data_IF_073542261158
#
_entry.id   IF_073542261158
#
_cell.length_a   1.000
_cell.length_b   1.000
_cell.length_c   1.000
_cell.angle_alpha   90.00
_cell.angle_beta   90.00
_cell.angle_gamma   90.00
#
_symmetry.space_group_name_H-M   'P 1'
#
loop_
_entity.id
_entity.type
_entity.pdbx_description
1 polymer ?
#
# COMPACT_ATOMS: atom_id res chain seq x y z
N UNK A 1 -20.12 -41.31 3.64
CA UNK A 1 -20.20 -40.08 3.59
C UNK A 1 -19.83 -39.19 5.35
N UNK A 2 -19.09 -38.86 5.71
CA UNK A 2 -18.84 -38.36 6.59
C UNK A 2 -20.48 -37.39 6.97
N UNK A 3 -20.73 -37.58 8.22
CA UNK A 3 -21.34 -37.02 9.02
C UNK A 3 -21.45 -35.27 8.94
N UNK A 4 -22.21 -34.23 7.95
CA UNK A 4 -22.07 -33.00 8.02
C UNK A 4 -22.94 -32.72 9.01
N UNK A 5 -22.60 -31.90 10.17
CA UNK A 5 -23.03 -31.06 10.87
C UNK A 5 -23.35 -29.50 10.34
N UNK A 6 -24.72 -29.09 10.46
CA UNK A 6 -24.38 -27.57 9.79
C UNK A 6 -25.52 -26.88 11.67
N UNK A 7 -24.90 -25.60 11.70
CA UNK A 7 -25.70 -25.06 12.91
C UNK A 7 -25.02 -23.82 12.69
N UNK A 8 -25.85 -22.98 12.87
CA UNK A 8 -26.30 -20.88 12.87
C UNK A 8 -25.29 -20.96 14.39
N UNK A 9 -24.95 -19.71 14.38
CA UNK A 9 -24.49 -19.01 15.40
C UNK A 9 -24.28 -17.92 15.31
N UNK A 10 -25.63 -17.06 16.54
CA UNK A 10 -25.34 -15.41 16.44
C UNK A 10 -24.54 -14.55 17.42
N UNK A 11 -23.70 -13.91 17.06
CA UNK A 11 -23.39 -12.75 18.05
C UNK A 11 -24.10 -11.45 18.42
N UNK A 12 -24.43 -11.40 19.41
CA UNK A 12 -24.69 -10.16 20.19
C UNK A 12 -24.19 -9.09 20.14
N UNK A 13 -22.72 -8.76 20.47
CA UNK A 13 -21.74 -8.35 19.86
C UNK A 13 -20.70 -8.07 19.38
N UNK A 14 -19.94 -6.87 18.71
CA UNK A 14 -18.50 -7.19 18.16
C UNK A 14 -17.56 -7.51 19.45
N UNK A 15 -16.27 -7.83 19.13
CA UNK A 15 -14.93 -7.80 19.83
C UNK A 15 -14.67 -9.39 19.64
N UNK A 16 -13.32 -9.85 19.87
CA UNK A 16 -12.68 -11.00 19.87
C UNK A 16 -13.98 -12.30 20.85
N UNK A 17 -14.16 -13.61 20.12
CA UNK A 17 -15.27 -14.41 20.62
C UNK A 17 -14.16 -15.94 20.75
N UNK A 18 -13.87 -16.35 21.98
CA UNK A 18 -13.76 -17.72 21.85
C UNK A 18 -14.93 -18.50 21.67
N UNK A 19 -14.44 -19.71 20.77
CA UNK A 19 -15.94 -20.38 20.31
C UNK A 19 -15.27 -21.57 20.43
N UNK A 20 -16.31 -22.87 21.28
CA UNK A 20 -15.56 -24.44 21.37
C UNK A 20 -16.57 -25.13 21.06
N UNK A 21 -16.60 -25.77 20.32
CA UNK A 21 -17.46 -26.52 19.53
C UNK A 21 -16.64 -27.90 19.71
N UNK A 22 -18.08 -28.97 21.00
CA UNK A 22 -17.87 -30.16 21.14
C UNK A 22 -18.89 -31.32 20.44
N UNK A 23 -17.70 -32.21 19.89
CA UNK A 23 -18.47 -33.63 19.48
C UNK A 23 -18.36 -34.40 20.35
N UNK A 24 -19.60 -34.45 20.70
CA UNK A 24 -20.26 -35.90 22.28
C UNK A 24 -20.33 -36.96 21.73
N UNK A 25 -19.53 -38.07 21.44
CA UNK A 25 -20.22 -39.28 21.08
C UNK A 25 -20.07 -40.53 22.37
N UNK A 26 -20.95 -41.19 22.26
CA UNK A 26 -21.29 -41.60 22.95
C UNK A 26 -20.62 -43.44 23.38
N UNK A 27 -19.50 -43.52 22.72
CA UNK A 27 -18.51 -43.96 23.24
C UNK A 27 -17.10 -43.21 23.44
N UNK A 28 -16.80 -42.96 24.20
CA UNK A 28 -15.29 -42.53 24.49
C UNK A 28 -14.23 -41.84 23.88
N UNK A 29 -14.49 -40.77 23.24
CA UNK A 29 -14.01 -39.66 22.61
C UNK A 29 -14.57 -38.59 22.34
N UNK A 30 -14.26 -37.50 23.44
CA UNK A 30 -15.13 -36.05 23.26
C UNK A 30 -13.89 -35.57 22.06
N UNK A 31 -14.32 -35.10 20.76
CA UNK A 31 -13.41 -34.39 19.77
C UNK A 31 -13.71 -32.69 20.28
N UNK A 32 -12.90 -31.52 20.22
CA UNK A 32 -13.25 -30.39 20.55
C UNK A 32 -12.42 -29.45 19.40
N UNK A 33 -12.72 -28.58 19.35
CA UNK A 33 -12.13 -27.58 18.51
C UNK A 33 -12.23 -26.21 19.16
N UNK A 34 -11.41 -25.12 18.95
CA UNK A 34 -11.65 -24.02 19.54
C UNK A 34 -11.64 -23.24 18.30
N UNK A 35 -12.22 -22.03 18.37
CA UNK A 35 -12.10 -21.44 16.98
C UNK A 35 -11.73 -19.48 17.80
N UNK A 36 -10.76 -19.42 16.88
CA UNK A 36 -10.77 -17.73 17.67
C UNK A 36 -11.59 -16.96 16.39
N UNK A 37 -12.59 -16.23 16.71
CA UNK A 37 -13.19 -15.68 15.99
C UNK A 37 -13.34 -13.81 16.33
N UNK A 38 -13.12 -12.48 15.24
CA UNK A 38 -13.40 -11.33 15.00
C UNK A 38 -14.57 -11.02 14.87
N UNK A 39 -15.12 -10.82 15.60
CA UNK A 39 -16.27 -9.98 14.70
C UNK A 39 -16.55 -8.68 15.10
N UNK A 40 -16.14 -8.47 13.71
CA UNK A 40 -16.34 -6.44 13.68
C UNK A 40 -18.01 -6.23 14.03
N UNK A 41 -18.01 -4.64 13.72
CA UNK A 41 -19.00 -4.14 14.06
C UNK A 41 -20.00 -3.53 12.72
N UNK A 42 -21.13 -3.84 12.82
CA UNK A 42 -21.60 -3.67 10.97
C UNK A 42 -21.14 -2.18 10.87
N UNK A 43 -20.97 -1.52 9.41
CA UNK A 43 -20.75 -0.49 9.13
C UNK A 43 -21.64 0.37 9.81
N UNK A 44 -23.17 0.44 10.24
CA UNK A 44 -24.17 1.39 9.88
C UNK A 44 -23.87 2.06 11.81
N UNK A 45 -23.21 0.41 12.33
CA UNK A 45 -23.24 0.80 13.73
C UNK A 45 -21.75 1.47 14.66
N UNK A 46 -21.29 1.86 13.18
CA UNK A 46 -20.10 2.75 13.56
C UNK A 46 -20.81 4.52 13.47
N UNK A 47 -20.26 4.99 14.36
CA UNK A 47 -20.32 6.76 14.61
C UNK A 47 -19.27 6.65 13.62
N UNK A 48 -18.99 7.39 12.76
CA UNK A 48 -17.57 7.75 11.66
C UNK A 48 -17.54 9.53 12.47
N UNK A 49 -16.56 9.71 12.36
CA UNK A 49 -15.90 10.75 13.01
C UNK A 49 -14.88 11.08 11.54
N UNK A 50 -15.08 12.08 10.81
CA UNK A 50 -14.52 12.93 9.80
C UNK A 50 -13.36 14.07 10.41
N UNK A 51 -12.56 13.66 10.25
CA UNK A 51 -11.72 14.69 10.39
C UNK A 51 -10.45 15.38 9.04
N UNK A 52 -10.50 16.72 9.31
CA UNK A 52 -10.04 17.24 8.20
C UNK A 52 -8.71 17.69 8.23
N UNK A 53 -7.94 17.51 7.48
CA UNK A 53 -6.23 18.07 7.53
C UNK A 53 -6.04 19.16 6.29
N UNK A 54 -5.98 20.84 6.71
CA UNK A 54 -5.40 21.19 5.47
C UNK A 54 -4.10 20.99 4.86
N UNK A 55 -4.32 20.53 3.67
CA UNK A 55 -2.58 20.67 3.13
C UNK A 55 -2.00 22.30 2.66
N UNK A 56 -0.51 22.32 3.12
CA UNK A 56 0.08 23.46 2.52
C UNK A 56 -0.36 24.21 1.21
N UNK A 57 -0.18 25.35 0.94
CA UNK A 57 -0.70 26.12 0.01
C UNK A 57 0.31 25.42 -1.56
N UNK A 58 -0.83 25.35 -2.46
CA UNK A 58 0.07 24.69 -3.76
C UNK A 58 -0.09 23.16 -3.46
N UNK A 59 -0.39 22.51 -2.49
CA UNK A 59 -0.14 21.16 -3.06
C UNK A 59 -1.62 20.25 -3.90
N UNK A 60 -1.05 19.69 -4.24
CA UNK A 60 -1.89 18.50 -5.53
C UNK A 60 -1.86 16.97 -5.30
N UNK A 61 -2.18 16.68 -4.17
CA UNK A 61 -2.30 15.47 -3.66
C UNK A 61 -3.34 14.63 -4.78
N UNK A 62 -2.06 13.18 -5.23
CA UNK A 62 -2.86 12.66 -5.79
C UNK A 62 -3.35 11.19 -5.11
N UNK A 63 -1.89 10.63 -4.57
CA UNK A 63 -2.14 8.84 -4.11
C UNK A 63 -1.88 9.25 -2.50
N UNK A 64 -2.27 8.71 -1.59
CA UNK A 64 -2.18 8.00 -0.33
C UNK A 64 -1.54 6.80 -0.19
N UNK A 65 -0.61 6.66 0.53
CA UNK A 65 0.19 5.94 1.01
C UNK A 65 0.43 5.71 2.75
N UNK A 66 -0.18 4.72 3.56
CA UNK A 66 0.45 4.50 4.68
C UNK A 66 1.86 3.35 4.70
N UNK A 67 2.78 4.34 5.63
CA UNK A 67 3.43 3.42 5.80
C UNK A 67 4.02 2.72 7.39
N UNK A 68 2.33 2.14 7.87
CA UNK A 68 2.43 1.04 8.68
C UNK A 68 2.80 1.60 9.74
N UNK A 69 2.90 2.37 10.29
CA UNK A 69 3.48 2.94 11.88
C UNK A 69 3.11 4.35 12.04
N UNK A 70 3.72 5.52 11.29
CA UNK A 70 3.19 6.54 11.88
C UNK A 70 2.70 7.80 10.62
N UNK A 71 2.73 7.46 9.66
CA UNK A 71 2.99 8.59 8.22
C UNK A 71 2.35 8.33 7.22
N UNK A 72 1.47 9.41 6.61
CA UNK A 72 0.71 9.49 5.46
C UNK A 72 1.34 10.06 4.12
N UNK A 73 2.42 9.20 3.86
CA UNK A 73 2.99 9.46 2.59
C UNK A 73 1.95 9.93 1.43
N UNK A 74 1.91 11.24 0.44
CA UNK A 74 1.12 12.01 -0.60
C UNK A 74 1.97 12.16 -1.35
N UNK A 75 1.70 11.39 -2.46
CA UNK A 75 2.56 11.92 -4.11
C UNK A 75 1.84 13.65 -4.14
N UNK A 76 2.37 13.99 -5.07
CA UNK A 76 2.14 15.49 -5.55
C UNK A 76 1.71 15.62 -7.69
N UNK A 77 0.45 15.62 -7.95
CA UNK A 77 0.23 15.16 -9.21
C UNK A 77 1.22 16.24 -10.03
N UNK A 78 1.46 17.62 -9.96
CA UNK A 78 2.24 18.40 -10.41
C UNK A 78 3.48 19.05 -10.36
N UNK A 79 4.05 18.57 -8.95
CA UNK A 79 5.01 19.40 -8.44
C UNK A 79 5.77 18.21 -8.07
N UNK A 80 7.73 18.11 -8.34
CA UNK A 80 8.19 17.26 -8.00
C UNK A 80 8.60 16.90 -6.91
N UNK A 81 7.57 16.42 -5.99
CA UNK A 81 7.58 16.34 -4.37
C UNK A 81 6.89 15.51 -3.35
N UNK A 82 7.44 15.05 -2.21
CA UNK A 82 6.61 14.05 -1.93
C UNK A 82 6.11 15.01 -0.03
N UNK A 83 5.39 14.54 0.24
CA UNK A 83 4.43 14.99 1.09
C UNK A 83 4.12 13.97 2.17
N UNK A 84 4.91 13.97 3.67
CA UNK A 84 4.59 13.19 4.27
C UNK A 84 4.23 14.19 5.93
N UNK A 85 2.81 13.80 6.23
CA UNK A 85 1.96 13.57 7.34
C UNK A 85 2.03 12.83 8.28
N UNK A 86 2.88 13.37 9.43
CA UNK A 86 3.10 13.17 10.82
C UNK A 86 1.59 12.74 11.52
N UNK A 87 1.11 11.22 11.96
CA UNK A 87 -0.38 10.77 12.32
C UNK A 87 -0.21 11.50 13.63
N UNK A 88 1.21 11.38 14.47
CA UNK A 88 1.15 11.89 15.74
C UNK A 88 0.82 13.53 16.37
N UNK A 89 1.75 13.92 15.35
CA UNK A 89 2.36 15.13 15.29
C UNK A 89 0.70 16.24 14.48
N UNK A 90 0.39 15.81 13.93
CA UNK A 90 -0.81 16.15 12.95
C UNK A 90 -0.03 17.29 11.91
N UNK A 91 1.29 16.94 11.39
CA UNK A 91 2.48 18.09 10.69
C UNK A 91 2.31 17.41 9.55
N UNK A 92 2.77 18.79 8.48
CA UNK A 92 3.40 17.90 7.22
C UNK A 92 4.17 18.58 6.83
N UNK A 93 5.42 17.01 6.42
CA UNK A 93 6.41 17.70 5.68
C UNK A 93 6.53 17.74 4.49
N UNK A 94 7.53 18.23 3.66
CA UNK A 94 7.59 17.75 2.08
C UNK A 94 8.99 17.76 1.84
N UNK A 95 9.33 16.82 0.43
CA UNK A 95 10.63 16.75 0.05
C UNK A 95 10.26 16.42 -1.33
N UNK A 96 11.43 17.46 -1.98
CA UNK A 96 11.74 17.79 -3.11
C UNK A 96 13.01 17.37 -3.81
N UNK A 97 12.56 17.25 -5.34
CA UNK A 97 13.80 16.41 -5.69
C UNK A 97 13.82 17.41 -7.41
N UNK A 98 15.12 16.81 -8.59
CA UNK A 98 14.47 17.08 -9.55
C UNK A 98 13.45 16.38 -10.63
N UNK A 99 12.60 16.94 -10.63
CA UNK A 99 11.75 15.93 -11.77
C UNK A 99 10.48 17.04 -11.90
N UNK A 100 9.21 16.55 -12.19
CA UNK A 100 8.14 17.09 -12.09
C UNK A 100 7.24 16.84 -11.74
N UNK A 101 6.93 15.82 -11.48
CA UNK A 101 5.19 14.94 -10.35
C UNK A 101 6.09 13.90 -10.35
N UNK A 102 5.13 13.59 -8.49
CA UNK A 102 4.92 11.99 -7.83
C UNK A 102 3.64 11.63 -8.45
N UNK A 103 3.81 10.35 -8.83
CA UNK A 103 2.10 9.94 -9.09
C UNK A 103 2.04 8.90 -8.21
N UNK A 104 2.25 7.54 -8.43
CA UNK A 104 1.79 6.20 -7.46
C UNK A 104 2.62 5.94 -6.53
N UNK A 105 2.51 5.87 -5.54
CA UNK A 105 3.35 5.32 -4.52
C UNK A 105 3.07 4.08 -4.17
N UNK A 106 4.56 3.18 -3.43
CA UNK A 106 4.65 1.72 -2.67
C UNK A 106 6.06 2.09 -1.90
N UNK A 107 5.61 0.95 -1.13
CA UNK A 107 6.46 0.83 -0.12
C UNK A 107 7.48 -0.47 0.22
N UNK A 108 8.86 -0.02 0.08
CA UNK A 108 9.51 -2.15 0.11
C UNK A 108 9.69 -1.78 0.99
N UNK A 109 10.27 -3.06 2.09
CA UNK A 109 10.29 -3.73 3.16
C UNK A 109 11.37 -3.35 4.31
N UNK A 110 12.17 -2.22 3.76
CA UNK A 110 13.29 -1.39 4.05
C UNK A 110 12.63 -0.18 4.95
N UNK A 111 11.16 0.01 4.06
CA UNK A 111 10.06 1.41 4.60
C UNK A 111 10.88 2.71 3.49
N UNK A 112 11.43 2.20 2.55
CA UNK A 112 11.25 3.61 1.65
C UNK A 112 10.39 3.67 0.69
N UNK A 113 9.90 4.75 0.43
CA UNK A 113 8.74 5.13 -0.33
C UNK A 113 9.66 5.56 -1.47
N UNK A 114 8.29 4.47 -2.80
CA UNK A 114 9.38 4.72 -3.91
C UNK A 114 7.85 5.15 -4.56
N UNK A 115 8.17 6.28 -5.75
CA UNK A 115 7.33 6.90 -6.54
C UNK A 115 7.67 6.55 -7.90
N UNK A 116 6.93 7.00 -9.05
CA UNK A 116 6.78 7.27 -10.29
C UNK A 116 6.57 8.99 -10.92
N UNK A 117 7.88 9.06 -11.76
CA UNK A 117 7.76 10.65 -11.98
C UNK A 117 7.42 10.44 -13.75
N UNK A 118 6.22 10.03 -13.33
CA UNK A 118 5.69 10.15 -15.19
C UNK A 118 5.62 10.60 -16.20
N UNK A 119 5.89 12.07 -15.93
CA UNK A 119 6.07 12.98 -17.17
C UNK A 119 7.57 12.95 -17.70
N UNK A 120 8.48 12.25 -16.22
CA UNK A 120 9.84 12.19 -17.14
C UNK A 120 10.45 10.62 -17.13
N UNK A 121 9.98 9.79 -17.15
CA UNK A 121 9.66 8.20 -17.51
C UNK A 121 10.50 7.51 -16.48
N UNK A 122 10.83 8.38 -15.42
CA UNK A 122 11.45 7.55 -13.99
C UNK A 122 10.62 7.00 -12.65
N UNK A 123 11.63 6.44 -12.31
CA UNK A 123 11.12 6.09 -10.84
C UNK A 123 12.09 6.49 -10.20
N UNK A 124 11.59 6.68 -8.74
CA UNK A 124 12.58 7.31 -7.67
C UNK A 124 12.12 7.06 -6.34
N UNK A 125 13.18 6.78 -5.47
CA UNK A 125 12.56 6.14 -3.62
C UNK A 125 13.38 7.87 -2.87
N UNK A 126 12.54 7.97 -2.06
CA UNK A 126 12.97 8.64 -0.84
C UNK A 126 13.32 7.40 0.15
N UNK A 127 14.94 7.63 0.37
CA UNK A 127 15.23 6.75 1.58
C UNK A 127 14.77 7.56 3.34
N UNK A 128 14.02 6.25 3.80
CA UNK A 128 13.25 6.55 5.06
C UNK A 128 14.15 7.21 6.04
N UNK A 129 15.18 7.24 6.35
CA UNK A 129 15.93 7.30 7.79
C UNK A 129 16.86 8.56 6.70
N UNK A 130 17.56 8.69 6.09
CA UNK A 130 18.02 10.14 5.86
C UNK A 130 17.24 11.20 4.89
N UNK A 131 16.02 10.61 4.26
CA UNK A 131 14.96 11.66 3.89
C UNK A 131 15.68 12.06 2.66
N UNK A 132 16.47 11.23 1.70
CA UNK A 132 17.28 11.79 0.57
C UNK A 132 16.84 11.18 -0.39
N UNK A 133 16.46 11.63 -1.84
CA UNK A 133 15.32 11.11 -2.86
C UNK A 133 16.97 10.91 -3.17
N UNK A 134 16.51 10.06 -4.41
CA UNK A 134 17.15 9.49 -5.82
C UNK A 134 15.76 8.60 -6.65
N UNK A 135 16.75 8.94 -7.73
CA UNK A 135 15.58 8.85 -9.33
C UNK A 135 16.75 8.06 -9.75
N UNK A 136 15.49 7.18 -11.40
CA UNK A 136 15.86 6.44 -11.64
C UNK A 136 15.84 6.82 -13.06
N UNK A 137 16.20 6.58 -14.00
CA UNK A 137 15.58 7.24 -15.66
C UNK A 137 15.27 5.17 -15.76
N UNK A 138 13.84 5.05 -16.66
CA UNK A 138 13.60 4.01 -17.10
C UNK A 138 14.71 4.11 -18.30
N UNK A 139 15.09 2.74 -18.74
CA UNK A 139 15.53 2.83 -20.37
C UNK A 139 14.40 2.62 -21.42
N UNK A 140 14.61 2.78 -22.45
CA UNK A 140 14.07 2.38 -23.38
C UNK A 140 12.36 2.96 -23.65
N UNK A 141 12.04 4.32 -23.14
CA UNK A 141 10.59 4.91 -22.73
C UNK A 141 10.97 6.25 -23.68
N UNK A 142 10.53 6.51 -24.20
CA UNK A 142 10.29 7.89 -24.93
C UNK A 142 9.21 8.65 -24.21
N UNK A 143 9.83 10.00 -23.50
CA UNK A 143 8.94 10.79 -22.91
C UNK A 143 7.96 11.14 -23.42
N UNK A 144 8.32 11.54 -24.91
CA UNK A 144 7.24 12.56 -26.18
C UNK A 144 6.24 11.44 -26.34
N UNK A 145 6.25 10.17 -26.18
CA UNK A 145 4.89 9.12 -26.65
C UNK A 145 4.34 8.56 -25.23
N UNK A 146 2.85 9.11 -25.34
CA UNK A 146 2.07 9.44 -23.91
C UNK A 146 1.34 7.75 -23.93
N UNK A 147 1.90 6.66 -24.82
CA UNK A 147 1.76 5.33 -24.99
C UNK A 147 3.19 4.53 -24.11
N UNK A 148 4.43 4.88 -23.98
CA UNK A 148 5.33 5.21 -23.15
C UNK A 148 5.05 5.16 -21.60
N UNK A 149 4.53 5.53 -21.19
CA UNK A 149 3.99 6.55 -20.20
C UNK A 149 4.24 5.32 -18.44
N UNK A 150 5.08 5.23 -17.92
CA UNK A 150 4.99 4.77 -16.58
C UNK A 150 4.00 5.10 -15.89
N UNK A 151 2.86 4.30 -14.74
CA UNK A 151 1.80 4.01 -14.44
C UNK A 151 1.71 3.81 -13.19
N UNK A 152 1.66 3.02 -12.65
CA UNK A 152 1.60 1.75 -11.21
C UNK A 152 2.82 1.64 -10.78
N UNK A 153 3.07 1.40 -9.63
CA UNK A 153 4.34 1.15 -9.13
C UNK A 153 4.03 0.14 -7.84
N UNK A 154 4.47 -0.85 -7.82
CA UNK A 154 4.30 -1.82 -6.69
C UNK A 154 5.61 -2.37 -6.17
N UNK A 155 6.34 -2.44 -4.77
CA UNK A 155 7.44 -3.20 -4.45
C UNK A 155 6.77 -4.75 -4.31
N UNK A 156 7.26 -6.09 -4.45
CA UNK A 156 7.41 -7.57 -3.64
C UNK A 156 8.12 -7.32 -2.77
N UNK A 157 7.75 -8.84 -2.59
CA UNK A 157 8.59 -9.51 -0.79
C UNK A 157 9.63 -9.49 -0.96
N UNK A 158 10.57 -9.56 -2.18
CA UNK A 158 12.24 -9.13 -2.39
C UNK A 158 12.72 -7.98 -2.55
N UNK A 159 11.73 -7.31 -2.42
CA UNK A 159 12.16 -5.49 -2.85
C UNK A 159 12.50 -5.22 -4.47
N UNK A 160 12.00 -6.42 -5.25
CA UNK A 160 12.03 -5.56 -6.56
C UNK A 160 10.39 -4.50 -6.53
N UNK A 161 10.92 -3.87 -7.61
CA UNK A 161 10.02 -2.76 -8.00
C UNK A 161 9.15 -3.13 -9.47
N UNK A 162 7.91 -3.49 -9.51
CA UNK A 162 7.11 -3.32 -11.03
C UNK A 162 6.56 -2.27 -11.01
N UNK A 163 6.22 -2.04 -12.44
CA UNK A 163 6.32 -0.73 -12.95
C UNK A 163 5.03 -1.33 -14.32
N UNK A 164 3.41 -0.46 -14.21
CA UNK A 164 2.82 -0.57 -15.99
C UNK A 164 3.73 0.17 -16.51
N UNK A 165 3.79 0.18 -17.71
CA UNK A 165 3.72 0.85 -18.67
C UNK A 165 2.41 1.13 -19.74
N UNK A 166 1.82 2.42 -19.86
CA UNK A 166 0.23 2.79 -20.07
C UNK A 166 0.32 2.71 -21.40
N UNK A 167 -0.67 2.08 -22.27
CA UNK A 167 -1.32 1.43 -23.58
C UNK A 167 0.08 0.67 -23.91
N UNK A 168 0.71 -0.29 -22.96
CA UNK A 168 1.88 -1.68 -23.90
C UNK A 168 1.03 -2.65 -22.93
N UNK A 169 1.19 -3.54 -23.55
CA UNK A 169 1.11 -5.24 -22.93
C UNK A 169 2.32 -5.54 -22.67
N UNK A 170 2.78 -4.86 -21.48
CA UNK A 170 3.93 -4.81 -20.47
C UNK A 170 3.86 -4.10 -19.33
N UNK A 171 5.09 -4.89 -18.81
CA UNK A 171 5.60 -4.37 -16.96
C UNK A 171 6.81 -4.75 -16.85
N UNK A 172 7.77 -3.99 -16.27
CA UNK A 172 8.53 -3.80 -16.17
C UNK A 172 9.08 -3.93 -15.01
N UNK A 173 9.94 -4.85 -14.59
CA UNK A 173 10.81 -5.30 -13.19
C UNK A 173 12.53 -4.19 -13.20
N UNK A 174 12.25 -3.60 -12.01
CA UNK A 174 13.50 -3.29 -11.40
C UNK A 174 14.08 -4.08 -10.32
N UNK A 175 14.90 -4.19 -9.78
CA UNK A 175 15.82 -4.90 -9.04
C UNK A 175 16.68 -3.80 -8.62
N UNK A 176 16.64 -3.16 -7.32
CA UNK A 176 17.70 -2.43 -6.79
C UNK A 176 19.17 -3.04 -6.41
N UNK A 177 18.78 -4.27 -5.68
CA UNK A 177 20.37 -5.17 -5.71
C UNK A 177 21.18 -4.87 -7.04
N UNK A 178 20.70 -5.46 -8.04
CA UNK A 178 21.63 -5.38 -9.29
C UNK A 178 21.36 -4.24 -10.14
N UNK A 179 20.51 -3.16 -10.07
CA UNK A 179 20.41 -2.67 -10.66
C UNK A 179 20.02 -2.54 -11.61
N UNK A 180 19.19 -3.60 -12.09
CA UNK A 180 18.85 -3.98 -13.22
C UNK A 180 17.29 -3.61 -13.31
N UNK A 181 16.78 -3.24 -14.82
CA UNK A 181 15.48 -3.86 -15.50
C UNK A 181 14.83 -4.58 -16.35
N UNK A 182 13.91 -5.39 -15.87
CA UNK A 182 13.34 -6.64 -17.13
C UNK A 182 12.33 -6.25 -17.50
N UNK A 183 12.02 -6.84 -18.61
CA UNK A 183 10.54 -6.23 -19.44
C UNK A 183 9.61 -7.44 -19.74
N UNK A 184 8.58 -7.88 -19.07
CA UNK A 184 7.60 -9.19 -19.48
C UNK A 184 6.40 -8.72 -20.45
#
# INVERSE_FOLDING_TARGET
KPDEFQGELTFGFSGEWLVEIEAIRTENANESVILNLLVKPRLTDIQTKIIEYELPENAKPLFPLYDGKNSIWLSDALVPRLWEFSIDTQEFSSYSFDGLATTFLTQDNQGNIWFVDTPRNQIGFINIETKQITTKTIPNLDPTIIENTPMFIQADFDDNIWITIFKKDKILKYSPEFDTFEEF
#
